data_IF_313315309103
#
_entry.id   IF_313315309103
#
_cell.length_a   1.000
_cell.length_b   1.000
_cell.length_c   1.000
_cell.angle_alpha   90.00
_cell.angle_beta   90.00
_cell.angle_gamma   90.00
#
_symmetry.space_group_name_H-M   'P 1'
#
loop_
_entity.id
_entity.type
_entity.pdbx_description
1 polymer ?
#
# COMPACT_ATOMS: atom_id res chain seq x y z
N UNK A 1 -3.20 39.33 0.74
CA UNK A 1 -3.67 38.33 0.58
C UNK A 1 -3.14 37.36 -0.45
N UNK A 2 -2.32 36.19 0.02
CA UNK A 2 -1.30 35.34 -1.17
C UNK A 2 -2.60 34.24 -1.72
N UNK A 3 -3.22 34.54 -3.43
CA UNK A 3 -3.47 33.61 -3.48
C UNK A 3 -3.04 32.36 -3.67
N UNK A 4 -3.33 31.34 -2.84
CA UNK A 4 -3.02 29.84 -3.08
C UNK A 4 -3.07 29.71 -4.40
N UNK A 5 -2.71 29.36 -5.22
CA UNK A 5 -3.06 28.74 -6.87
C UNK A 5 -3.41 27.50 -6.22
N UNK A 6 -4.43 26.50 -5.99
CA UNK A 6 -4.74 25.31 -5.86
C UNK A 6 -4.42 24.50 -6.81
N UNK A 7 -3.15 23.40 -6.92
CA UNK A 7 -3.04 22.90 -8.14
C UNK A 7 -4.04 21.80 -8.17
N UNK A 8 -4.59 21.58 -8.91
CA UNK A 8 -5.55 20.48 -8.92
C UNK A 8 -5.15 19.29 -9.99
N UNK A 9 -5.96 18.49 -9.73
CA UNK A 9 -5.71 16.90 -10.58
C UNK A 9 -6.53 16.06 -10.95
N UNK A 10 -6.71 15.73 -12.22
CA UNK A 10 -7.73 15.07 -12.30
C UNK A 10 -7.91 13.57 -11.96
N UNK A 11 -9.02 13.23 -11.76
CA UNK A 11 -9.43 11.96 -11.35
C UNK A 11 -8.97 10.68 -12.27
N UNK A 12 -8.55 10.61 -13.80
CA UNK A 12 -8.10 9.93 -14.34
C UNK A 12 -6.27 9.77 -14.12
N UNK A 13 -6.24 10.83 -13.88
CA UNK A 13 -4.54 11.11 -13.13
C UNK A 13 -4.42 9.99 -12.19
N UNK A 14 -5.04 10.43 -10.86
CA UNK A 14 -5.40 9.87 -9.58
C UNK A 14 -5.27 8.36 -9.56
N UNK A 15 -6.34 7.86 -10.86
CA UNK A 15 -6.15 6.33 -10.92
C UNK A 15 -4.94 5.97 -11.77
N UNK A 16 -4.43 6.48 -12.72
CA UNK A 16 -2.96 6.27 -13.00
C UNK A 16 -2.02 5.52 -11.99
N UNK A 17 -2.18 6.81 -11.68
CA UNK A 17 -0.55 7.08 -10.10
C UNK A 17 -1.26 5.76 -9.14
N UNK A 18 -2.35 5.50 -9.11
CA UNK A 18 -2.85 4.57 -7.78
C UNK A 18 -2.33 3.24 -8.92
N UNK A 19 -2.90 2.76 -9.95
CA UNK A 19 -2.15 1.79 -10.63
C UNK A 19 -0.96 1.38 -10.69
N UNK A 20 -0.19 2.49 -10.99
CA UNK A 20 1.64 2.62 -10.78
C UNK A 20 1.86 2.07 -9.35
N UNK A 21 1.60 2.73 -8.21
CA UNK A 21 1.53 2.32 -7.03
C UNK A 21 1.52 0.72 -7.20
N UNK A 22 0.84 0.42 -7.29
CA UNK A 22 0.01 -1.50 -6.69
C UNK A 22 0.61 -1.87 -7.95
N UNK A 23 1.31 -1.70 -9.09
CA UNK A 23 2.39 -2.41 -9.87
C UNK A 23 3.63 -1.82 -9.26
N UNK A 24 4.18 -1.48 -8.84
CA UNK A 24 5.49 -1.15 -7.21
C UNK A 24 5.03 -2.19 -6.79
N UNK A 25 4.12 -2.08 -5.63
CA UNK A 25 4.05 -2.76 -4.02
C UNK A 25 3.41 -4.74 -5.10
N UNK A 26 3.19 -5.00 -5.65
CA UNK A 26 3.33 -6.32 -6.35
C UNK A 26 4.56 -6.48 -6.78
N UNK A 27 5.10 -5.76 -7.93
CA UNK A 27 6.54 -6.14 -8.62
C UNK A 27 7.53 -5.86 -7.15
N UNK A 28 8.05 -5.08 -6.36
CA UNK A 28 8.76 -5.46 -5.11
C UNK A 28 8.31 -6.41 -4.63
N UNK A 29 7.00 -6.64 -3.73
CA UNK A 29 6.95 -7.79 -3.11
C UNK A 29 7.27 -9.16 -3.68
N UNK A 30 7.26 -9.23 -5.08
CA UNK A 30 7.28 -10.02 -5.78
C UNK A 30 9.39 -10.65 -5.91
N UNK A 31 9.68 -9.69 -5.90
CA UNK A 31 10.95 -9.49 -5.36
C UNK A 31 11.63 -10.02 -4.32
N UNK A 32 10.54 -9.30 -3.91
CA UNK A 32 11.06 -9.94 -2.29
C UNK A 32 10.93 -11.45 -1.64
N UNK A 33 9.82 -12.12 -2.06
CA UNK A 33 9.36 -13.21 -2.04
C UNK A 33 10.70 -14.27 -2.82
N UNK A 34 11.15 -14.14 -4.24
CA UNK A 34 12.23 -14.54 -5.27
C UNK A 34 13.09 -14.44 -4.42
N UNK A 35 13.97 -13.26 -3.98
CA UNK A 35 15.12 -13.34 -3.37
C UNK A 35 15.69 -13.19 -2.01
N UNK A 36 15.26 -12.93 -1.06
CA UNK A 36 15.13 -12.67 -0.03
C UNK A 36 14.41 -14.81 0.64
N UNK A 37 15.94 -14.58 2.00
CA UNK A 37 15.34 -15.91 2.96
C UNK A 37 14.38 -15.57 4.15
N UNK A 38 13.27 -16.42 4.17
CA UNK A 38 12.80 -15.83 5.34
C UNK A 38 13.28 -15.59 6.52
N UNK A 39 12.41 -14.37 7.46
CA UNK A 39 13.16 -14.15 8.85
C UNK A 39 14.60 -13.88 8.94
N UNK A 40 15.00 -13.84 7.48
CA UNK A 40 16.86 -13.13 7.85
C UNK A 40 16.73 -11.82 7.57
N UNK A 41 17.49 -11.14 8.40
CA UNK A 41 17.86 -9.59 8.27
C UNK A 41 18.59 -9.42 7.59
N UNK A 42 18.83 -8.30 6.51
CA UNK A 42 19.63 -7.85 5.75
C UNK A 42 19.48 -6.32 5.50
N UNK A 43 21.00 -5.90 5.98
CA UNK A 43 21.06 -4.43 6.19
C UNK A 43 21.07 -3.82 4.53
N UNK A 44 19.45 -3.23 4.51
CA UNK A 44 19.52 -2.00 3.54
C UNK A 44 19.92 -0.60 3.73
N UNK A 45 19.45 0.41 4.76
CA UNK A 45 19.83 1.36 4.86
C UNK A 45 20.62 1.43 6.01
N UNK A 46 22.26 0.58 6.60
CA UNK A 46 23.02 0.34 7.68
C UNK A 46 22.42 1.32 8.90
N UNK A 47 21.82 0.73 10.01
CA UNK A 47 20.98 1.57 10.93
C UNK A 47 19.59 2.44 11.48
N UNK A 48 19.33 1.51 9.86
CA UNK A 48 17.82 2.52 10.03
C UNK A 48 16.91 1.50 9.43
N UNK A 49 17.39 1.07 8.03
CA UNK A 49 15.97 0.10 7.67
C UNK A 49 17.33 -1.00 7.10
N UNK A 50 16.41 -2.41 7.24
CA UNK A 50 16.68 -3.75 6.99
C UNK A 50 15.68 -4.42 6.49
N UNK A 51 16.02 -5.36 5.30
CA UNK A 51 14.99 -5.94 4.31
C UNK A 51 15.16 -7.42 5.08
N UNK A 52 13.95 -8.03 5.41
CA UNK A 52 13.50 -9.02 6.11
C UNK A 52 11.63 -9.53 5.46
N UNK A 53 11.96 -10.58 5.20
CA UNK A 53 10.78 -10.94 4.73
C UNK A 53 9.95 -11.77 5.64
N UNK A 54 8.68 -10.83 5.60
CA UNK A 54 7.55 -11.79 6.78
C UNK A 54 6.50 -11.79 6.34
N UNK A 55 5.79 -12.69 6.50
CA UNK A 55 4.13 -13.32 6.58
C UNK A 55 3.70 -12.55 7.06
N UNK A 56 2.59 -11.49 7.00
CA UNK A 56 1.74 -10.43 8.10
C UNK A 56 0.68 -10.98 7.47
N UNK A 57 -0.12 -11.80 8.76
CA UNK A 57 -1.30 -12.66 8.94
C UNK A 57 -2.58 -11.56 9.62
N UNK A 58 -2.29 -10.35 9.78
CA UNK A 58 -2.95 -9.74 10.54
C UNK A 58 -3.06 -8.41 9.73
N UNK A 59 -3.14 -6.95 10.99
CA UNK A 59 -2.89 -5.53 10.84
C UNK A 59 -1.61 -5.26 10.84
N UNK A 60 -1.74 -3.89 11.33
CA UNK A 60 -0.98 -3.01 11.75
C UNK A 60 -0.33 -3.82 13.18
N UNK A 61 0.83 -3.90 13.88
CA UNK A 61 1.53 -4.31 14.92
C UNK A 61 0.34 -5.89 15.35
N UNK A 62 0.51 -6.70 14.80
CA UNK A 62 -0.09 -8.05 14.48
C UNK A 62 -1.63 -7.94 15.34
N UNK A 63 -2.15 -6.77 15.15
CA UNK A 63 -3.78 -6.57 15.34
C UNK A 63 -4.92 -8.10 14.50
N UNK A 64 -5.52 -8.34 14.84
CA UNK A 64 -6.36 -9.28 14.42
C UNK A 64 -5.81 -10.26 13.58
N UNK A 65 -4.83 -11.24 13.87
CA UNK A 65 -4.06 -11.91 13.36
C UNK A 65 -5.13 -13.21 13.43
N UNK A 66 -4.37 -13.79 12.07
CA UNK A 66 -5.40 -15.43 11.49
C UNK A 66 -7.25 -14.52 11.32
N UNK A 67 -7.06 -13.12 11.36
CA UNK A 67 -8.94 -12.40 10.20
C UNK A 67 -8.08 -12.30 9.03
N UNK A 68 -7.44 -13.21 8.48
CA UNK A 68 -6.82 -12.45 6.60
C UNK A 68 -8.34 -12.12 5.93
N UNK A 69 -9.08 -12.99 6.16
CA UNK A 69 -10.51 -13.18 5.10
C UNK A 69 -11.06 -11.83 5.26
N UNK A 70 -11.26 -11.30 6.92
CA UNK A 70 -12.07 -10.74 7.30
C UNK A 70 -11.14 -9.14 6.80
N UNK A 71 -10.16 -9.12 6.82
CA UNK A 71 -9.02 -8.25 6.88
C UNK A 71 -9.08 -7.31 4.99
N UNK A 72 -9.10 -8.93 3.92
CA UNK A 72 -9.26 -8.98 2.47
C UNK A 72 -10.57 -8.39 2.07
N UNK A 73 -11.93 -8.85 3.06
CA UNK A 73 -12.87 -8.29 2.98
C UNK A 73 -13.09 -6.22 3.07
N UNK A 74 -12.00 -6.00 4.27
CA UNK A 74 -12.32 -4.40 4.61
C UNK A 74 -11.40 -3.91 3.42
N UNK A 75 -10.20 -4.76 3.12
CA UNK A 75 -9.63 -3.90 1.92
C UNK A 75 -10.57 -4.10 0.63
N UNK A 76 -11.46 -4.78 0.41
CA UNK A 76 -12.46 -4.09 -0.63
C UNK A 76 -13.33 -3.29 -0.43
N UNK A 77 -13.97 -3.37 0.31
CA UNK A 77 -14.95 -1.99 0.74
C UNK A 77 -13.83 -0.79 1.13
N UNK A 78 -12.86 -1.40 1.32
CA UNK A 78 -12.02 0.66 1.51
C UNK A 78 -11.58 1.44 0.25
N UNK A 79 -11.25 0.32 -0.57
CA UNK A 79 -10.79 -0.02 -2.05
C UNK A 79 -12.40 1.10 -3.27
N UNK A 80 -13.48 -0.09 -2.61
CA UNK A 80 -14.19 0.42 -3.53
C UNK A 80 -14.57 2.10 -3.11
N UNK A 81 -14.75 2.29 -1.73
CA UNK A 81 -15.13 3.62 -1.32
C UNK A 81 -13.25 4.49 -1.57
N UNK A 82 -12.98 4.32 -1.62
CA UNK A 82 -11.91 5.36 -2.40
C UNK A 82 -12.15 5.53 -3.69
N UNK A 83 -12.16 4.91 -4.41
CA UNK A 83 -12.66 4.62 -6.02
C UNK A 83 -13.77 5.28 -5.97
N UNK A 84 -14.76 5.33 -5.16
CA UNK A 84 -16.38 6.01 -5.08
C UNK A 84 -15.87 7.24 -5.44
N UNK A 85 -15.10 8.25 -4.14
CA UNK A 85 -14.70 9.35 -4.02
C UNK A 85 -13.94 10.15 -5.03
N UNK A 86 -13.10 9.64 -5.53
CA UNK A 86 -11.96 9.51 -6.93
C UNK A 86 -13.13 9.84 -7.78
N UNK A 87 -13.56 8.85 -8.30
CA UNK A 87 -14.80 9.18 -9.14
C UNK A 87 -16.20 9.66 -9.07
N UNK A 88 -16.23 10.53 -8.27
CA UNK A 88 -16.88 11.72 -8.19
C UNK A 88 -16.70 12.75 -7.75
N UNK A 89 -15.50 12.85 -7.78
CA UNK A 89 -14.27 14.25 -8.31
C UNK A 89 -14.00 14.52 -9.10
N UNK A 90 -14.56 15.44 -10.37
CA UNK A 90 -13.67 15.44 -11.83
C UNK A 90 -12.27 16.00 -11.64
N UNK A 91 -11.71 16.78 -10.48
CA UNK A 91 -10.60 17.45 -10.22
C UNK A 91 -10.81 17.28 -8.47
N UNK A 92 -9.21 17.07 -8.26
CA UNK A 92 -9.16 17.08 -6.63
C UNK A 92 -7.91 18.10 -6.41
N UNK A 93 -7.80 18.43 -5.23
CA UNK A 93 -6.71 19.09 -4.86
C UNK A 93 -5.56 18.08 -5.02
N UNK A 94 -4.05 18.63 -5.20
CA UNK A 94 -3.30 18.12 -5.66
C UNK A 94 -2.93 16.81 -4.32
N UNK A 95 -2.60 17.49 -3.40
CA UNK A 95 -2.38 16.80 -2.43
C UNK A 95 -3.48 15.79 -2.10
N UNK A 96 -4.28 15.63 -2.13
CA UNK A 96 -5.69 14.83 -1.15
C UNK A 96 -5.87 13.88 -2.42
N UNK A 97 -5.71 14.40 -4.00
CA UNK A 97 -5.60 13.46 -5.33
C UNK A 97 -4.16 12.45 -4.67
N UNK A 98 -3.38 12.86 -4.67
CA UNK A 98 -2.14 11.65 -4.15
C UNK A 98 -2.20 10.90 -3.40
N UNK A 99 -2.09 11.79 -2.06
CA UNK A 99 -3.55 10.71 -1.19
C UNK A 99 -3.66 9.40 -1.19
N UNK A 100 -4.91 9.91 -2.60
CA UNK A 100 -5.83 8.91 -2.67
C UNK A 100 -5.36 7.65 -3.30
N UNK A 101 -4.33 8.08 -3.95
CA UNK A 101 -4.04 7.50 -5.02
C UNK A 101 -3.05 6.52 -4.59
N UNK A 102 -2.35 6.66 -3.66
CA UNK A 102 -1.06 5.77 -2.38
C UNK A 102 -2.17 5.25 -1.62
N UNK A 103 -3.24 5.70 -0.91
CA UNK A 103 -3.50 4.87 -0.05
C UNK A 103 -5.01 3.48 -0.97
N UNK A 104 -5.52 4.08 -2.32
CA UNK A 104 -6.23 2.85 -3.33
C UNK A 104 -5.27 2.13 -3.73
N UNK A 105 -3.94 2.50 -4.13
CA UNK A 105 -2.55 1.30 -4.33
C UNK A 105 -2.40 0.25 -3.54
N UNK A 106 -1.97 1.56 -2.45
CA UNK A 106 -1.33 0.59 -1.06
C UNK A 106 -2.64 -0.46 -0.73
N UNK A 107 -3.54 0.03 -0.47
CA UNK A 107 -5.10 -1.27 -0.28
C UNK A 107 -5.42 -2.38 -0.99
N UNK A 108 -5.16 -2.42 -2.47
CA UNK A 108 -4.86 -2.85 -3.72
C UNK A 108 -4.36 -4.03 -3.10
N UNK A 109 -3.26 -3.60 -3.37
CA UNK A 109 -1.88 -4.28 -3.04
C UNK A 109 -1.99 -5.44 -2.00
N UNK A 110 -2.09 -4.84 -0.90
CA UNK A 110 -2.43 -5.61 0.61
C UNK A 110 -3.41 -6.44 0.44
N UNK A 111 -4.58 -6.11 -0.37
CA UNK A 111 -6.03 -7.15 -0.50
C UNK A 111 -5.80 -7.56 -1.53
N UNK A 112 -4.75 -7.42 -2.55
CA UNK A 112 -4.57 -8.82 -3.57
C UNK A 112 -4.13 -10.14 -2.72
N UNK A 113 -2.39 -9.30 -2.21
CA UNK A 113 -1.75 -10.44 -1.57
C UNK A 113 -3.28 -11.31 -0.34
N UNK A 114 -3.84 -11.07 0.28
CA UNK A 114 -4.58 -11.57 1.21
C UNK A 114 -5.83 -12.65 0.35
N UNK A 115 -5.91 -12.20 -0.64
CA UNK A 115 -6.80 -12.52 -1.84
C UNK A 115 -5.84 -14.22 -2.46
N UNK A 116 -4.94 -14.13 -2.69
CA UNK A 116 -4.52 -14.62 -3.60
C UNK A 116 -3.36 -15.75 -2.57
N UNK A 117 -2.74 -14.93 -1.09
CA UNK A 117 -1.51 -15.64 -0.43
C UNK A 117 -2.18 -16.22 0.87
N UNK A 118 -3.12 -15.47 1.32
CA UNK A 118 -3.67 -15.07 2.39
C UNK A 118 -2.72 -14.74 3.82
N UNK A 119 -2.03 -13.71 3.28
CA UNK A 119 -1.07 -13.17 4.15
C UNK A 119 -0.44 -11.42 3.49
N UNK A 120 -0.37 -10.97 4.07
CA UNK A 120 0.53 -9.52 3.04
C UNK A 120 2.07 -9.74 3.46
N UNK A 121 2.54 -9.63 2.17
CA UNK A 121 4.16 -9.79 2.35
C UNK A 121 4.74 -8.55 2.48
N UNK A 122 5.23 -8.39 4.01
CA UNK A 122 6.23 -7.07 3.89
C UNK A 122 7.95 -7.67 4.35
N UNK A 123 8.45 -6.80 3.83
CA UNK A 123 9.87 -6.87 3.50
C UNK A 123 10.65 -5.65 4.22
N UNK A 124 10.18 -4.51 4.66
CA UNK A 124 11.08 -3.55 4.68
C UNK A 124 10.64 -3.28 6.25
N UNK A 125 11.79 -3.28 7.71
CA UNK A 125 11.88 -3.39 8.35
C UNK A 125 12.80 -2.00 9.63
N UNK A 126 12.44 -1.18 10.32
CA UNK A 126 13.07 -0.37 10.96
C UNK A 126 14.16 -1.05 12.07
N UNK A 127 15.24 -0.59 12.11
CA UNK A 127 16.18 -1.59 12.77
C UNK A 127 15.96 -1.62 14.03
N UNK A 128 16.15 -2.28 15.02
CA UNK A 128 15.61 -2.20 16.58
C UNK A 128 16.71 -1.20 17.00
N UNK A 129 16.22 -0.45 17.66
CA UNK A 129 17.29 0.27 18.56
C UNK A 129 17.66 -0.65 19.99
#
# INVERSE_FOLDING_TARGET
MISRSNRLIRRRTVVLISLLILLLDQASKFWARSHLLPNLSQPFLPGFLQLRLVRNTGAAFSMLSDSTALLGVLSLLVALGLLGWIWRSKRLDLWVGLALACLLGGTLGNGIDRWQLGYVTDFLELVPF
#
